data_IF_520486809553
#
_entry.id   IF_520486809553
#
_cell.length_a   1.000
_cell.length_b   1.000
_cell.length_c   1.000
_cell.angle_alpha   90.00
_cell.angle_beta   90.00
_cell.angle_gamma   90.00
#
_symmetry.space_group_name_H-M   'P 1'
#
loop_
_entity.id
_entity.type
_entity.pdbx_description
1 polymer ?
#
# COMPACT_ATOMS: atom_id res chain seq x y z
N UNK A 1 25.84 -12.44 -10.47
CA UNK A 1 27.41 -11.47 -10.85
C UNK A 1 28.29 -12.22 -9.62
N UNK A 2 29.46 -12.58 -10.02
CA UNK A 2 29.91 -13.09 -9.04
C UNK A 2 30.76 -12.38 -9.39
N UNK A 3 31.57 -11.09 -8.18
CA UNK A 3 32.32 -10.76 -8.16
C UNK A 3 33.77 -11.56 -7.73
N UNK A 4 35.02 -11.88 -8.48
CA UNK A 4 35.48 -12.68 -7.83
C UNK A 4 36.70 -11.36 -7.02
N UNK A 5 36.28 -11.53 -6.18
CA UNK A 5 37.85 -10.54 -5.54
C UNK A 5 39.11 -11.88 -5.05
N UNK A 6 39.75 -10.86 -5.86
CA UNK A 6 41.15 -11.43 -5.52
C UNK A 6 41.64 -11.24 -4.18
N UNK A 7 41.68 -11.63 -3.65
CA UNK A 7 41.89 -11.83 -2.21
C UNK A 7 43.35 -12.21 -2.50
N UNK A 8 44.04 -10.99 -2.19
CA UNK A 8 45.37 -11.41 -1.21
C UNK A 8 45.35 -10.81 -0.07
N UNK A 9 45.43 -12.05 1.28
CA UNK A 9 45.19 -12.14 2.10
C UNK A 9 46.41 -11.47 3.06
N UNK A 10 46.92 -10.86 2.65
CA UNK A 10 48.33 -9.99 3.46
C UNK A 10 47.89 -8.09 2.99
N UNK A 11 47.16 -7.47 2.86
CA UNK A 11 47.48 -6.32 2.18
C UNK A 11 46.60 -5.20 3.68
N UNK A 12 47.39 -4.65 4.30
CA UNK A 12 46.99 -3.19 4.80
C UNK A 12 45.78 -2.41 4.15
N UNK A 13 44.80 -1.78 5.01
CA UNK A 13 43.76 -1.15 4.63
C UNK A 13 44.03 -0.24 3.81
N UNK A 14 44.22 -0.14 2.27
CA UNK A 14 44.98 0.99 1.40
C UNK A 14 43.45 1.19 0.85
N UNK A 15 42.88 2.38 1.25
CA UNK A 15 41.57 2.64 0.96
C UNK A 15 41.59 3.11 -0.66
N UNK A 16 42.77 3.26 -1.36
CA UNK A 16 42.70 3.95 -2.47
C UNK A 16 42.65 2.57 -3.39
N UNK A 17 43.33 1.55 -3.03
CA UNK A 17 42.73 0.64 -4.03
C UNK A 17 41.59 0.07 -3.92
N UNK A 18 40.95 -0.36 -2.56
CA UNK A 18 39.36 -0.28 -1.98
C UNK A 18 38.61 0.82 -3.10
N UNK A 19 38.95 1.74 -3.08
CA UNK A 19 38.53 2.96 -4.25
C UNK A 19 38.28 2.68 -5.42
N UNK A 20 39.47 2.00 -5.87
CA UNK A 20 39.33 1.93 -7.58
C UNK A 20 38.51 0.65 -7.64
N UNK A 21 38.87 -0.56 -7.12
CA UNK A 21 37.80 -1.39 -7.51
C UNK A 21 36.31 -1.21 -7.01
N UNK A 22 36.38 -0.33 -6.16
CA UNK A 22 34.78 -0.28 -6.05
C UNK A 22 34.13 0.46 -7.18
N UNK A 23 34.72 1.33 -8.00
CA UNK A 23 34.68 1.89 -9.45
C UNK A 23 35.26 0.86 -10.40
N UNK A 24 35.73 -0.07 -10.60
CA UNK A 24 35.72 -0.84 -11.47
C UNK A 24 34.70 -1.41 -12.41
N UNK A 25 34.16 -1.27 -13.91
CA UNK A 25 33.18 -1.83 -14.46
C UNK A 25 34.38 -3.24 -15.48
N UNK A 26 33.37 -3.95 -15.57
CA UNK A 26 34.05 -5.03 -15.89
C UNK A 26 33.83 -5.24 -17.56
N UNK A 27 34.92 -5.37 -18.29
CA UNK A 27 34.45 -5.12 -19.83
C UNK A 27 33.04 -5.79 -20.42
N UNK A 28 33.25 -6.63 -19.60
CA UNK A 28 31.42 -7.59 -19.84
C UNK A 28 30.36 -6.21 -19.94
N UNK A 29 30.80 -5.52 -18.24
CA UNK A 29 29.40 -4.71 -17.60
C UNK A 29 29.42 -3.62 -18.72
N UNK A 30 30.53 -2.89 -18.81
CA UNK A 30 30.95 -2.19 -20.11
C UNK A 30 29.78 -2.07 -21.29
N UNK A 31 30.20 -3.28 -21.93
CA UNK A 31 29.30 -3.71 -23.17
C UNK A 31 27.94 -3.75 -23.12
N UNK A 32 27.41 -4.45 -21.96
CA UNK A 32 26.38 -4.60 -21.42
C UNK A 32 25.44 -3.24 -21.35
N UNK A 33 26.16 -2.12 -20.97
CA UNK A 33 25.83 -0.76 -20.43
C UNK A 33 25.72 0.27 -22.11
N UNK A 34 26.93 -0.13 -23.14
CA UNK A 34 26.82 0.43 -24.14
C UNK A 34 25.92 -0.25 -25.37
N UNK A 35 25.07 -1.58 -25.26
CA UNK A 35 24.25 -1.83 -25.61
C UNK A 35 22.59 -1.80 -24.90
N UNK A 36 22.79 -1.39 -23.70
CA UNK A 36 21.51 -0.42 -23.33
C UNK A 36 20.87 -1.82 -22.64
N UNK A 37 21.17 -2.84 -22.67
CA UNK A 37 21.24 -3.87 -21.63
C UNK A 37 20.85 -4.08 -20.14
N UNK A 38 19.52 -4.32 -19.92
CA UNK A 38 19.10 -4.33 -18.35
C UNK A 38 20.35 -4.95 -16.98
N UNK A 39 21.39 -3.68 -16.72
CA UNK A 39 21.93 -4.50 -15.81
C UNK A 39 21.82 -5.12 -14.40
N UNK A 40 20.56 -4.80 -13.88
CA UNK A 40 19.90 -5.34 -12.66
C UNK A 40 18.55 -5.34 -12.60
N UNK A 41 18.08 -6.60 -12.42
CA UNK A 41 16.78 -7.03 -12.10
C UNK A 41 16.37 -7.21 -10.65
N UNK A 42 15.34 -6.84 -10.18
CA UNK A 42 15.38 -7.10 -8.63
C UNK A 42 13.83 -8.01 -9.03
N UNK A 43 14.48 -9.08 -8.30
CA UNK A 43 13.69 -9.89 -7.53
C UNK A 43 13.32 -10.26 -6.28
N UNK A 44 11.99 -10.35 -5.63
CA UNK A 44 10.63 -10.05 -6.47
C UNK A 44 10.37 -8.98 -7.07
N UNK A 45 10.34 -8.46 -8.02
CA UNK A 45 9.38 -7.28 -8.80
C UNK A 45 8.19 -6.60 -7.97
N UNK A 46 8.54 -5.64 -7.31
CA UNK A 46 7.92 -4.66 -6.87
C UNK A 46 6.84 -3.66 -7.52
N UNK A 47 5.77 -3.61 -7.20
CA UNK A 47 5.01 -2.48 -8.08
C UNK A 47 4.22 -1.45 -7.22
N UNK A 48 4.29 -0.25 -7.54
CA UNK A 48 3.79 0.90 -6.40
C UNK A 48 2.66 1.08 -6.98
N UNK A 49 1.94 0.95 -6.00
CA UNK A 49 0.20 1.26 -6.06
C UNK A 49 0.00 2.29 -5.75
N UNK A 50 -0.92 3.51 -6.35
CA UNK A 50 -1.36 5.12 -6.17
C UNK A 50 -2.37 4.94 -4.89
N UNK A 51 -2.29 5.60 -3.89
CA UNK A 51 -3.50 5.77 -3.23
C UNK A 51 -3.87 7.22 -3.00
N UNK A 52 -5.21 7.62 -3.02
CA UNK A 52 -5.39 8.70 -3.46
C UNK A 52 -6.91 9.01 -2.75
N UNK A 53 -7.68 9.72 -2.51
CA UNK A 53 -9.18 10.45 -2.16
C UNK A 53 -9.65 9.99 -4.04
N UNK A 54 -11.23 9.83 -3.60
CA UNK A 54 -11.74 10.73 -5.40
C UNK A 54 -11.66 12.12 -5.98
N UNK A 55 -10.99 11.78 -7.15
CA UNK A 55 -10.57 13.55 -7.56
C UNK A 55 -9.30 14.15 -6.49
N UNK A 56 -8.36 13.23 -5.70
CA UNK A 56 -6.93 13.77 -5.46
C UNK A 56 -5.95 13.02 -6.06
N UNK A 57 -6.06 12.73 -7.34
CA UNK A 57 -5.24 12.02 -8.07
C UNK A 57 -3.37 13.03 -8.53
N UNK A 58 -2.68 12.84 -8.62
CA UNK A 58 -1.48 13.39 -8.47
C UNK A 58 -1.27 13.62 -10.57
N UNK A 59 -1.70 14.68 -10.42
CA UNK A 59 -1.74 15.56 -11.86
C UNK A 59 -0.66 15.93 -12.54
N UNK A 60 0.20 15.90 -13.56
CA UNK A 60 1.22 17.08 -13.93
C UNK A 60 0.65 17.70 -15.07
N UNK A 61 0.50 18.82 -14.72
CA UNK A 61 0.27 19.77 -16.19
C UNK A 61 1.15 20.67 -16.96
N UNK A 62 1.12 20.52 -18.09
CA UNK A 62 1.44 21.68 -19.00
C UNK A 62 0.77 22.60 -19.96
N UNK A 63 1.19 23.37 -20.34
CA UNK A 63 0.13 24.54 -21.16
C UNK A 63 -0.93 24.13 -22.20
N UNK A 64 -0.39 23.14 -22.95
CA UNK A 64 -1.29 22.51 -23.60
C UNK A 64 -2.05 21.47 -23.40
N UNK A 65 -1.47 20.62 -22.39
CA UNK A 65 -2.44 19.43 -21.92
C UNK A 65 -3.53 20.27 -20.05
N UNK A 66 -3.83 21.35 -19.88
CA UNK A 66 -4.36 21.68 -18.64
C UNK A 66 -6.26 21.41 -18.89
N UNK A 67 -6.40 21.69 -20.20
CA UNK A 67 -8.27 21.74 -20.49
C UNK A 67 -8.59 20.31 -20.11
N UNK A 68 -7.34 19.48 -20.86
CA UNK A 68 -7.72 17.84 -21.18
C UNK A 68 -8.14 17.31 -19.97
N UNK A 69 -6.71 17.25 -19.12
CA UNK A 69 -6.34 16.56 -17.62
C UNK A 69 -7.23 17.23 -16.44
N UNK A 70 -7.95 18.88 -16.71
CA UNK A 70 -8.92 18.95 -15.74
C UNK A 70 -10.56 18.30 -15.90
N UNK A 71 -10.88 18.39 -17.25
CA UNK A 71 -11.99 17.37 -17.83
C UNK A 71 -11.82 15.76 -17.58
N UNK A 72 -10.68 15.32 -17.82
CA UNK A 72 -10.26 13.58 -17.60
C UNK A 72 -9.02 13.32 -17.38
N UNK A 73 -8.97 13.28 -15.81
CA UNK A 73 -7.63 12.36 -15.24
C UNK A 73 -7.47 11.65 -15.49
N UNK A 74 -6.14 11.40 -15.78
CA UNK A 74 -5.34 10.19 -16.58
C UNK A 74 -5.15 9.24 -15.25
N UNK A 75 -5.76 7.43 -15.91
CA UNK A 75 -6.11 7.30 -14.66
C UNK A 75 -4.86 6.45 -13.82
N UNK A 76 -4.98 6.24 -12.44
CA UNK A 76 -4.35 5.78 -11.85
C UNK A 76 -4.17 4.15 -11.42
N UNK A 77 -3.35 3.88 -11.38
CA UNK A 77 -3.26 1.90 -10.87
C UNK A 77 -4.88 1.57 -9.60
N UNK A 78 -5.35 3.61 -9.06
CA UNK A 78 -6.04 2.80 -7.99
C UNK A 78 -7.15 3.13 -8.55
N UNK A 79 -7.63 4.01 -9.63
CA UNK A 79 -8.96 4.14 -10.38
C UNK A 79 -9.22 3.09 -11.25
N UNK A 80 -8.29 2.28 -11.90
CA UNK A 80 -8.01 1.47 -13.14
C UNK A 80 -8.46 0.34 -12.11
N UNK A 81 -7.55 -0.37 -10.50
CA UNK A 81 -8.16 -1.14 -10.29
C UNK A 81 -9.80 -1.43 -9.68
N UNK A 82 -10.30 -0.45 -9.47
CA UNK A 82 -11.81 0.22 -9.51
C UNK A 82 -12.59 -0.81 -10.32
N UNK A 83 -12.47 -0.22 -11.70
CA UNK A 83 -13.05 -0.07 -12.41
C UNK A 83 -12.52 -1.59 -13.54
N UNK A 84 -11.11 -2.36 -13.13
CA UNK A 84 -11.36 -3.68 -13.41
C UNK A 84 -11.82 -4.64 -12.08
N UNK A 85 -12.16 -4.26 -10.73
CA UNK A 85 -13.23 -4.92 -10.54
C UNK A 85 -14.73 -4.80 -10.77
N UNK A 86 -15.05 -4.17 -11.91
CA UNK A 86 -16.39 -3.76 -12.26
C UNK A 86 -16.57 -4.71 -13.27
N UNK A 87 -15.40 -5.18 -14.15
CA UNK A 87 -15.35 -5.43 -15.46
C UNK A 87 -14.86 -7.04 -15.17
N UNK A 88 -13.98 -7.70 -14.45
CA UNK A 88 -13.52 -8.53 -13.77
C UNK A 88 -13.67 -9.73 -12.75
N UNK A 89 -15.02 -10.47 -13.14
CA UNK A 89 -15.22 -11.48 -11.66
C UNK A 89 -14.10 -11.69 -10.74
N UNK A 90 -12.54 -12.38 -11.35
CA UNK A 90 -11.77 -12.84 -10.88
C UNK A 90 -11.02 -11.59 -9.91
N UNK A 91 -11.20 -10.65 -10.22
CA UNK A 91 -10.13 -9.59 -9.42
C UNK A 91 -11.00 -9.33 -8.26
N UNK A 92 -12.66 -9.25 -8.81
CA UNK A 92 -13.55 -8.88 -7.47
C UNK A 92 -12.59 -9.61 -6.21
N UNK A 93 -12.32 -11.06 -6.26
CA UNK A 93 -11.73 -11.65 -5.01
C UNK A 93 -10.14 -10.96 -4.38
N UNK A 94 -9.96 -10.32 -4.96
CA UNK A 94 -8.31 -10.00 -4.87
C UNK A 94 -8.55 -8.87 -3.58
N UNK A 95 -7.57 -8.72 -2.97
CA UNK A 95 -7.18 -7.49 -1.93
C UNK A 95 -6.65 -6.37 -3.32
N UNK A 96 -6.34 -5.15 -3.04
CA UNK A 96 -5.74 -4.30 -3.91
C UNK A 96 -3.75 -4.59 -3.67
N UNK A 97 -3.46 -4.78 -2.75
CA UNK A 97 -2.08 -5.52 -2.88
C UNK A 97 -1.77 -6.76 -3.26
N UNK A 98 -2.88 -7.33 -3.44
CA UNK A 98 -2.33 -9.27 -4.76
C UNK A 98 -2.86 -8.62 -6.06
N UNK A 99 -3.33 -7.43 -6.30
CA UNK A 99 -3.67 -7.12 -8.04
C UNK A 99 -2.19 -7.40 -8.92
N UNK A 100 -0.80 -7.12 -8.26
CA UNK A 100 0.02 -6.94 -9.00
C UNK A 100 1.08 -8.80 -9.00
N UNK A 101 0.41 -9.43 -8.16
CA UNK A 101 1.12 -10.70 -8.35
C UNK A 101 0.14 -11.58 -9.86
N UNK A 102 -1.03 -11.26 -9.70
CA UNK A 102 -1.61 -11.61 -11.16
C UNK A 102 -2.18 -10.68 -12.36
N UNK A 103 -1.56 -9.95 -12.44
CA UNK A 103 -2.10 -8.67 -13.09
C UNK A 103 -0.67 -7.76 -13.30
N UNK A 104 -0.54 -6.89 -14.57
CA UNK A 104 0.74 -6.49 -14.75
C UNK A 104 -0.01 -5.25 -15.43
N UNK A 105 0.59 -4.17 -14.44
CA UNK A 105 0.52 -2.56 -15.48
C UNK A 105 1.12 -2.12 -16.32
N UNK A 106 0.16 -2.02 -17.73
CA UNK A 106 0.63 -1.69 -19.17
C UNK A 106 0.84 -0.12 -18.94
N UNK A 107 1.81 0.05 -18.57
CA UNK A 107 2.14 2.34 -18.86
C UNK A 107 1.95 2.92 -19.80
N UNK A 108 1.77 2.30 -21.08
CA UNK A 108 1.31 3.26 -22.27
C UNK A 108 0.04 3.65 -22.10
N UNK A 109 -0.68 1.90 -22.10
CA UNK A 109 -2.24 2.43 -21.95
C UNK A 109 -2.87 2.13 -20.40
N UNK A 110 -2.02 2.69 -19.82
CA UNK A 110 -2.51 3.00 -18.11
C UNK A 110 -3.70 1.80 -17.72
N UNK A 111 -4.05 0.36 -18.30
CA UNK A 111 -4.06 -0.56 -17.74
C UNK A 111 -3.81 -1.73 -17.18
N UNK A 112 -4.70 -2.24 -16.44
CA UNK A 112 -4.38 -3.30 -15.88
C UNK A 112 -4.44 -4.77 -16.92
N UNK A 113 -3.51 -5.51 -17.33
CA UNK A 113 -3.38 -6.90 -18.06
C UNK A 113 -3.43 -7.90 -17.17
N UNK A 114 -3.95 -9.30 -17.18
CA UNK A 114 -3.48 -10.31 -16.52
C UNK A 114 -2.35 -10.87 -17.28
N UNK A 115 -1.52 -11.63 -16.24
CA UNK A 115 -0.39 -11.38 -16.65
C UNK A 115 -0.34 -13.27 -17.27
N UNK A 116 1.06 -13.06 -18.21
CA UNK A 116 1.11 -14.65 -19.43
C UNK A 116 2.05 -15.35 -19.21
N UNK A 117 2.27 -14.98 -17.77
CA UNK A 117 3.90 -15.79 -17.45
C UNK A 117 3.54 -16.33 -16.07
N UNK A 118 4.01 -16.94 -15.48
CA UNK A 118 4.35 -17.28 -14.11
C UNK A 118 3.96 -18.95 -13.66
N UNK A 119 3.06 -19.07 -12.75
CA UNK A 119 2.49 -20.19 -12.51
C UNK A 119 1.06 -20.03 -12.84
N UNK A 120 0.34 -21.09 -13.32
CA UNK A 120 -1.23 -20.91 -14.02
C UNK A 120 -1.53 -21.02 -12.24
N UNK A 121 -2.79 -20.88 -12.46
CA UNK A 121 -4.12 -20.54 -11.68
C UNK A 121 -4.75 -21.47 -11.69
N UNK A 122 -5.03 -22.53 -10.32
CA UNK A 122 -5.59 -23.67 -10.83
C UNK A 122 -7.23 -22.56 -10.94
N UNK A 123 -7.75 -23.49 -12.50
CA UNK A 123 -9.66 -23.41 -12.30
C UNK A 123 -9.70 -22.07 -13.12
N UNK A 124 -8.95 -21.13 -13.75
CA UNK A 124 -8.63 -19.87 -14.45
C UNK A 124 -8.12 -19.81 -15.58
N UNK A 125 -8.71 -20.41 -16.65
CA UNK A 125 -7.96 -20.11 -18.38
C UNK A 125 -6.90 -19.03 -18.39
N UNK A 126 -5.63 -19.40 -18.69
CA UNK A 126 -5.08 -17.85 -19.26
C UNK A 126 -4.67 -17.26 -18.13
N UNK A 127 -5.09 -17.45 -16.62
CA UNK A 127 -4.41 -16.67 -15.75
C UNK A 127 -2.97 -17.27 -14.71
N UNK A 128 -2.35 -16.11 -15.18
CA UNK A 128 -0.84 -16.74 -14.32
C UNK A 128 -0.57 -16.04 -13.22
N UNK A 129 0.30 -16.29 -11.88
CA UNK A 129 0.54 -16.02 -10.76
C UNK A 129 1.94 -16.11 -10.74
N UNK A 130 2.29 -14.75 -10.16
CA UNK A 130 3.70 -14.54 -10.35
C UNK A 130 4.32 -14.13 -8.75
N UNK A 131 5.54 -13.98 -8.36
CA UNK A 131 5.94 -13.80 -6.84
C UNK A 131 6.13 -12.14 -6.81
N UNK A 132 5.31 -11.01 -7.64
CA UNK A 132 5.61 -10.05 -7.71
C UNK A 132 4.86 -9.44 -6.43
N UNK A 133 5.61 -8.12 -5.89
CA UNK A 133 4.86 -7.82 -4.41
C UNK A 133 4.40 -6.36 -4.64
N UNK A 134 3.25 -5.77 -4.49
CA UNK A 134 2.66 -4.53 -4.41
C UNK A 134 3.53 -3.81 -3.05
N UNK A 135 3.90 -2.88 -3.47
CA UNK A 135 4.03 -1.49 -2.48
C UNK A 135 2.94 -0.03 -2.49
N UNK A 136 1.91 -0.05 -1.67
CA UNK A 136 0.76 1.34 -1.46
C UNK A 136 1.85 1.94 -1.14
N UNK A 137 1.73 3.46 -1.34
CA UNK A 137 2.34 4.27 -0.99
C UNK A 137 2.50 4.36 0.75
N UNK A 138 3.17 4.86 1.49
CA UNK A 138 3.08 5.32 2.83
C UNK A 138 2.11 7.09 2.91
N UNK A 139 0.82 6.85 3.20
CA UNK A 139 -0.01 8.18 3.77
C UNK A 139 0.42 8.23 5.28
N UNK A 140 0.79 9.75 5.44
CA UNK A 140 0.62 9.83 7.04
C UNK A 140 -0.26 10.37 7.44
N UNK A 141 -0.36 9.46 8.80
CA UNK A 141 -1.79 9.56 9.71
C UNK A 141 -2.64 10.94 10.02
N UNK A 142 -1.97 12.21 9.82
CA UNK A 142 -2.22 13.62 9.95
C UNK A 142 -3.60 13.58 8.73
N UNK A 143 -3.29 13.06 7.40
CA UNK A 143 -4.17 12.75 6.13
C UNK A 143 -4.90 12.08 6.21
N UNK A 144 -5.67 12.38 7.76
CA UNK A 144 -6.65 10.92 7.87
C UNK A 144 -7.63 10.12 6.79
N UNK A 145 -8.37 10.83 6.44
CA UNK A 145 -9.48 10.18 5.60
C UNK A 145 -8.31 9.38 3.99
N UNK A 146 -7.55 9.71 3.94
CA UNK A 146 -6.54 9.12 2.49
C UNK A 146 -5.98 7.56 3.63
N UNK A 147 -4.88 7.83 5.04
CA UNK A 147 -5.04 6.88 5.99
C UNK A 147 -5.67 5.38 5.85
N UNK A 148 -7.27 6.09 6.37
CA UNK A 148 -8.84 4.97 6.30
C UNK A 148 -8.52 4.39 4.84
N UNK A 149 -8.53 5.34 3.55
CA UNK A 149 -9.06 4.36 2.59
C UNK A 149 -7.60 3.38 2.29
N UNK A 150 -6.71 4.20 2.81
CA UNK A 150 -5.17 2.95 2.58
C UNK A 150 -5.73 1.81 3.38
N UNK A 151 -5.88 1.67 4.52
CA UNK A 151 -6.22 0.50 5.24
C UNK A 151 -7.64 -0.30 4.81
N UNK A 152 -8.41 0.64 4.55
CA UNK A 152 -9.37 -0.53 3.62
C UNK A 152 -9.16 -0.75 2.51
N UNK A 153 -8.05 -0.70 1.54
CA UNK A 153 -7.54 -0.96 -0.17
C UNK A 153 -6.73 -2.26 0.58
N UNK A 154 -6.22 -2.43 1.87
CA UNK A 154 -5.41 -3.27 2.01
C UNK A 154 -6.49 -4.54 3.11
N UNK A 155 -7.64 -4.83 3.30
CA UNK A 155 -8.93 -5.50 4.12
C UNK A 155 -9.65 -5.57 3.05
N UNK A 156 -10.39 -5.10 2.13
CA UNK A 156 -11.83 -4.72 1.91
C UNK A 156 -11.39 -5.68 -0.05
N UNK A 157 -11.97 -6.40 -0.45
CA UNK A 157 -11.48 -7.10 -1.81
C UNK A 157 -12.78 -6.68 -2.79
N UNK A 158 -12.48 -6.50 -3.85
CA UNK A 158 -13.24 -6.38 -5.00
C UNK A 158 -13.90 -4.42 -5.28
N UNK A 159 -13.31 -3.99 -4.73
CA UNK A 159 -14.22 -2.89 -4.74
C UNK A 159 -14.12 -2.17 -6.20
N UNK A 160 -15.79 -1.92 -6.74
CA UNK A 160 -15.87 -1.22 -7.73
C UNK A 160 -16.03 -0.22 -7.49
N UNK A 161 -16.16 1.00 -6.13
CA UNK A 161 -16.16 2.49 -6.65
C UNK A 161 -15.84 2.85 -4.65
N UNK A 162 -15.23 4.06 -4.74
CA UNK A 162 -15.19 4.92 -3.78
C UNK A 162 -16.13 4.18 -2.81
N UNK A 163 -17.47 4.62 -2.90
CA UNK A 163 -18.42 4.37 -2.55
C UNK A 163 -19.31 3.49 -1.95
N UNK A 164 -18.60 2.33 -2.67
CA UNK A 164 -18.47 1.24 -1.81
C UNK A 164 -17.64 0.37 -1.28
N UNK A 165 -16.68 1.32 -1.25
CA UNK A 165 -15.24 0.62 0.13
C UNK A 165 -15.93 1.91 1.30
N UNK A 166 -16.35 2.65 1.14
CA UNK A 166 -17.40 3.24 2.21
C UNK A 166 -18.74 2.58 2.94
N UNK A 167 -18.97 0.99 2.36
CA UNK A 167 -19.95 0.30 2.49
C UNK A 167 -19.70 -0.62 3.36
N UNK A 168 -20.72 -0.83 4.38
CA UNK A 168 -20.39 -1.76 5.63
C UNK A 168 -21.51 -2.45 5.90
N UNK A 169 -21.52 -3.71 5.20
CA UNK A 169 -23.00 -3.89 5.85
C UNK A 169 -23.95 -3.43 5.39
N UNK A 170 -24.38 -3.38 4.10
CA UNK A 170 -25.26 -2.69 3.08
C UNK A 170 -25.40 -1.31 3.83
N UNK A 171 -24.97 -0.15 4.74
CA UNK A 171 -24.60 1.00 4.73
C UNK A 171 -23.69 1.46 4.61
N UNK A 172 -23.79 2.59 3.12
CA UNK A 172 -23.14 3.64 3.17
C UNK A 172 -22.72 4.57 4.28
N UNK A 173 -21.13 4.32 4.77
CA UNK A 173 -20.94 5.50 5.63
C UNK A 173 -20.64 6.90 5.11
N UNK A 174 -19.99 7.69 5.79
CA UNK A 174 -20.12 9.53 5.91
C UNK A 174 -18.20 9.58 4.97
N UNK A 175 -17.64 8.63 6.23
CA UNK A 175 -16.25 8.95 5.97
C UNK A 175 -15.32 7.61 5.79
N UNK A 176 -14.28 7.27 5.50
CA UNK A 176 -13.84 6.54 5.35
C UNK A 176 -13.34 5.82 6.92
N UNK A 177 -12.93 6.75 7.99
CA UNK A 177 -13.10 6.80 9.07
C UNK A 177 -14.37 5.53 9.67
N UNK A 178 -15.04 6.05 9.36
CA UNK A 178 -16.22 5.51 10.26
C UNK A 178 -16.57 4.24 9.42
N UNK A 179 -16.13 3.91 7.89
CA UNK A 179 -16.06 2.22 7.22
C UNK A 179 -15.10 1.52 8.27
N UNK A 180 -13.68 1.99 8.46
CA UNK A 180 -12.96 1.43 9.43
C UNK A 180 -13.26 0.83 11.08
N UNK A 181 -14.07 1.76 11.22
CA UNK A 181 -14.71 1.41 12.69
C UNK A 181 -15.63 0.41 12.57
N UNK A 182 -16.40 0.53 11.77
CA UNK A 182 -17.89 -0.20 11.51
C UNK A 182 -16.83 -2.08 11.09
N UNK A 183 -15.88 -2.12 10.43
CA UNK A 183 -15.36 -2.87 9.76
C UNK A 183 -14.12 -3.49 11.36
N UNK A 184 -14.36 -2.96 12.17
CA UNK A 184 -13.12 -3.32 13.41
C UNK A 184 -11.81 -2.98 13.14
N UNK A 185 -11.47 -2.57 11.93
CA UNK A 185 -9.92 -2.22 11.75
C UNK A 185 -9.43 -1.02 12.58
N UNK A 186 -10.22 0.00 13.30
CA UNK A 186 -9.90 0.44 14.31
C UNK A 186 -10.23 -0.08 15.93
N UNK A 187 -8.89 0.00 16.95
CA UNK A 187 -9.31 0.04 18.23
C UNK A 187 -10.27 1.52 18.47
N UNK A 188 -11.80 0.73 19.34
CA UNK A 188 -12.41 1.46 19.41
C UNK A 188 -13.01 1.63 20.93
N UNK A 189 -13.39 3.02 21.41
CA UNK A 189 -12.54 3.34 23.00
C UNK A 189 -14.01 2.71 24.01
N UNK A 190 -14.63 1.78 22.90
CA UNK A 190 -15.84 0.98 24.15
C UNK A 190 -15.27 0.05 24.83
N UNK A 191 -14.42 -0.74 25.12
CA UNK A 191 -13.33 -1.62 25.96
C UNK A 191 -13.17 -0.55 27.38
N UNK A 192 -12.79 0.64 26.98
CA UNK A 192 -12.58 1.30 28.38
C UNK A 192 -13.92 1.71 29.03
N UNK A 193 -14.99 1.91 28.30
CA UNK A 193 -15.69 2.43 28.79
C UNK A 193 -16.70 0.98 29.68
N UNK A 194 -17.00 0.04 29.27
CA UNK A 194 -17.25 -1.19 29.73
C UNK A 194 -16.19 -1.30 31.01
N UNK A 195 -14.76 -1.44 31.06
CA UNK A 195 -14.20 -1.88 31.78
C UNK A 195 -14.22 -0.17 33.04
N UNK A 196 -14.20 0.88 32.91
CA UNK A 196 -14.46 2.06 33.75
C UNK A 196 -16.20 1.55 34.58
N UNK A 197 -16.85 0.82 33.72
CA UNK A 197 -18.15 0.66 34.38
C UNK A 197 -18.37 -0.38 35.55
N UNK A 198 -17.47 -1.27 35.16
CA UNK A 198 -17.76 -2.76 36.10
C UNK A 198 -16.40 -1.95 37.48
N UNK A 199 -15.62 -1.53 36.91
CA UNK A 199 -14.65 -0.60 38.11
C UNK A 199 -15.47 0.02 38.81
N UNK A 200 -16.27 1.10 38.07
CA UNK A 200 -17.06 1.84 39.01
C UNK A 200 -17.63 1.19 40.34
N UNK A 201 -18.08 0.22 40.12
CA UNK A 201 -19.09 -1.17 41.19
C UNK A 201 -18.34 -1.31 42.06
N UNK A 202 -16.79 -2.18 41.55
CA UNK A 202 -15.62 -2.95 42.54
C UNK A 202 -15.05 -1.79 43.13
N UNK A 203 -14.19 -0.68 42.67
CA UNK A 203 -13.18 0.02 42.86
C UNK A 203 -13.48 1.39 43.54
N UNK A 204 -12.83 1.87 44.18
CA UNK A 204 -12.12 3.25 44.56
C UNK A 204 -12.22 4.35 43.70
N UNK A 205 -12.40 5.51 43.84
CA UNK A 205 -12.92 6.95 43.06
C UNK A 205 -11.18 6.96 42.52
N UNK A 206 -10.30 6.95 43.82
CA UNK A 206 -8.94 7.22 43.60
C UNK A 206 -7.99 6.26 42.45
N UNK A 207 -8.88 4.57 42.55
CA UNK A 207 -8.03 3.63 42.11
C UNK A 207 -8.41 3.40 40.19
N UNK A 208 -9.92 4.36 40.12
CA UNK A 208 -10.04 4.43 38.89
C UNK A 208 -9.30 5.25 38.15
N UNK A 209 -9.19 6.42 38.88
CA UNK A 209 -8.31 7.99 38.33
C UNK A 209 -6.55 7.04 37.88
N UNK A 210 -6.25 6.69 38.53
CA UNK A 210 -5.25 6.07 38.50
C UNK A 210 -4.97 5.05 37.43
N UNK A 211 -6.14 4.20 37.23
CA UNK A 211 -5.78 3.38 35.92
C UNK A 211 -6.30 4.07 34.19
N UNK A 212 -7.28 5.46 34.72
CA UNK A 212 -7.18 5.96 32.93
C UNK A 212 -5.67 6.95 33.73
N UNK A 213 -5.35 6.94 33.69
CA UNK A 213 -3.88 7.59 33.66
C UNK A 213 -2.71 7.04 33.58
N UNK A 214 -2.84 5.79 33.61
CA UNK A 214 -1.33 5.30 33.17
C UNK A 214 -2.10 4.19 32.23
N UNK A 215 -3.46 3.35 31.90
CA UNK A 215 -3.38 2.85 30.95
C UNK A 215 -4.47 2.69 30.22
N UNK A 216 -4.63 4.09 30.23
CA UNK A 216 -5.96 4.57 29.02
C UNK A 216 -5.23 5.58 28.09
N UNK A 217 -5.24 5.11 26.62
CA UNK A 217 -5.13 5.97 25.76
C UNK A 217 -6.34 6.32 24.80
N UNK A 218 -7.49 6.93 25.40
CA UNK A 218 -8.51 7.17 24.78
C UNK A 218 -8.46 8.28 23.95
N UNK A 219 -9.18 7.68 22.79
CA UNK A 219 -9.27 9.17 21.95
C UNK A 219 -9.44 10.09 22.24
N UNK A 220 -10.03 10.19 23.11
CA UNK A 220 -10.84 11.70 24.08
C UNK A 220 -10.86 11.34 25.11
N UNK A 221 -9.70 11.47 26.14
CA UNK A 221 -9.77 12.08 27.05
C UNK A 221 -10.59 12.84 28.37
N UNK A 222 -11.58 13.83 27.91
CA UNK A 222 -11.97 14.39 28.22
C UNK A 222 -13.82 14.27 28.47
N UNK A 223 -13.63 13.04 27.71
CA UNK A 223 -15.00 12.59 27.43
C UNK A 223 -15.13 11.52 28.70
N UNK A 224 -13.89 10.60 28.75
CA UNK A 224 -13.73 9.71 30.14
C UNK A 224 -13.81 10.78 31.44
N UNK A 225 -13.30 11.73 31.35
CA UNK A 225 -13.27 11.94 32.22
C UNK A 225 -14.89 13.02 33.29
N UNK A 226 -15.57 13.05 32.52
CA UNK A 226 -17.01 13.44 32.70
C UNK A 226 -18.12 12.79 32.88
N UNK A 227 -17.81 11.38 32.81
CA UNK A 227 -18.34 10.52 33.30
C UNK A 227 -18.38 10.24 34.43
#
# INVERSE_FOLDING_TARGET
MAVFGVENTTASNEEVTQYQLGRYISSNESVWRILSFSIHERYPTVVHLAVHLENGQRVHFTSENVRARTMSPPPTTLTEFLTLCRNDTFARTLLYSEVPTYFTWNTSTRKFRRRKQGRAVQGHLNLYSTNALSRLYTVHPKNAECFYLRLLLINVRGPTSFQELKTVNEHVCATFREACQKLNLLENDAHWDISLADASNTAQPQKIRTLILTTCFSANPKDLWGK
#
